data_IF_551744177689
#
_entry.id   IF_551744177689
#
_cell.length_a   1.000
_cell.length_b   1.000
_cell.length_c   1.000
_cell.angle_alpha   90.00
_cell.angle_beta   90.00
_cell.angle_gamma   90.00
#
_symmetry.space_group_name_H-M   'P 1'
#
loop_
_entity.id
_entity.type
_entity.pdbx_description
1 polymer ?
#
# COMPACT_ATOMS: atom_id res chain seq x y z
N UNK A 1 16.39 15.09 5.04
CA UNK A 1 15.82 14.61 4.66
C UNK A 1 15.03 13.43 5.81
N UNK A 2 14.53 14.40 7.05
CA UNK A 2 14.21 12.93 8.07
C UNK A 2 13.40 11.99 8.16
N UNK A 3 12.19 12.48 7.11
CA UNK A 3 10.95 11.46 7.48
C UNK A 3 11.62 10.51 6.09
N UNK A 4 11.92 10.54 5.11
CA UNK A 4 12.63 9.56 4.47
C UNK A 4 13.24 8.48 4.77
N UNK A 5 14.27 9.10 5.17
CA UNK A 5 15.55 8.14 5.88
C UNK A 5 15.12 7.69 6.75
N UNK A 6 14.18 7.85 7.56
CA UNK A 6 13.69 6.71 9.12
C UNK A 6 12.95 5.74 8.03
N UNK A 7 11.92 6.28 7.27
CA UNK A 7 11.22 5.19 6.36
C UNK A 7 12.02 3.79 5.63
N UNK A 8 13.22 4.84 5.26
CA UNK A 8 14.12 4.13 4.33
C UNK A 8 15.08 3.03 5.30
N UNK A 9 15.60 3.54 6.94
CA UNK A 9 16.16 2.65 7.64
C UNK A 9 15.21 1.81 8.08
N UNK A 10 13.76 2.03 8.09
CA UNK A 10 12.83 1.16 8.93
C UNK A 10 12.25 -0.13 7.85
N UNK A 11 12.00 0.38 6.72
CA UNK A 11 11.71 -0.75 5.75
C UNK A 11 12.93 -1.86 5.37
N UNK A 12 13.82 -1.15 5.36
CA UNK A 12 15.03 -1.81 5.12
C UNK A 12 15.58 -2.85 5.91
N UNK A 13 15.47 -2.46 7.57
CA UNK A 13 15.25 -3.63 8.72
C UNK A 13 13.81 -5.03 8.95
N UNK A 14 12.98 -4.00 8.56
CA UNK A 14 11.64 -5.37 7.86
C UNK A 14 12.50 -6.14 6.76
N UNK A 15 12.63 -5.76 5.67
CA UNK A 15 13.03 -6.37 4.91
C UNK A 15 14.88 -7.70 4.96
N UNK A 16 15.53 -6.56 5.58
CA UNK A 16 16.69 -7.42 5.93
C UNK A 16 15.98 -8.51 6.79
N UNK A 17 15.20 -8.69 8.11
CA UNK A 17 14.40 -10.13 8.99
C UNK A 17 13.90 -10.72 7.98
N UNK A 18 13.74 -10.76 6.79
CA UNK A 18 12.71 -11.62 5.61
C UNK A 18 13.53 -12.08 4.97
N UNK A 19 14.38 -11.18 4.92
CA UNK A 19 15.39 -11.94 3.20
C UNK A 19 16.83 -12.36 3.94
N UNK A 20 16.91 -12.00 5.18
CA UNK A 20 18.32 -12.62 5.94
C UNK A 20 19.41 -12.96 4.99
N UNK A 21 20.68 -12.38 5.04
CA UNK A 21 21.85 -12.31 4.17
C UNK A 21 21.68 -12.09 2.30
N UNK A 22 20.35 -12.11 2.39
CA UNK A 22 20.31 -12.04 0.70
C UNK A 22 21.22 -10.32 -0.30
N UNK A 23 21.10 -9.88 0.89
CA UNK A 23 21.57 -8.34 0.59
C UNK A 23 22.26 -7.70 1.67
N UNK A 24 22.84 -7.06 1.40
CA UNK A 24 23.83 -6.11 2.36
C UNK A 24 22.80 -4.93 3.44
N UNK A 25 22.23 -5.06 4.41
CA UNK A 25 21.50 -4.34 5.93
C UNK A 25 22.17 -3.19 5.89
N UNK A 26 23.07 -2.93 5.67
CA UNK A 26 23.84 -1.39 6.20
C UNK A 26 24.44 -0.73 4.75
N UNK A 27 23.66 -1.25 3.60
CA UNK A 27 23.78 -0.88 2.25
C UNK A 27 22.38 -0.50 1.97
N UNK A 28 22.35 0.40 0.55
CA UNK A 28 21.13 0.62 -0.11
C UNK A 28 20.25 -0.87 -0.42
N UNK A 29 18.91 -0.43 -0.51
CA UNK A 29 17.73 -1.69 -0.67
C UNK A 29 17.47 -2.13 -1.70
N UNK A 30 17.72 -3.24 -2.17
CA UNK A 30 17.86 -3.72 -3.85
C UNK A 30 16.61 -3.14 -4.32
N UNK A 31 16.45 -2.59 -5.87
CA UNK A 31 14.99 -1.94 -6.47
C UNK A 31 14.49 -2.86 -6.27
N UNK A 32 14.50 -4.03 -7.08
CA UNK A 32 13.81 -5.50 -7.30
C UNK A 32 12.96 -6.32 -6.02
N UNK A 33 13.30 -5.56 -5.10
CA UNK A 33 12.43 -6.11 -3.65
C UNK A 33 11.27 -5.33 -3.15
N UNK A 34 11.20 -4.21 -4.17
CA UNK A 34 10.30 -2.95 -3.40
C UNK A 34 8.71 -2.89 -4.03
N UNK A 35 8.29 -4.38 -4.67
CA UNK A 35 6.85 -4.11 -5.18
C UNK A 35 6.77 -4.01 -6.28
N UNK A 36 7.70 -3.26 -6.97
CA UNK A 36 7.05 -2.47 -8.32
C UNK A 36 8.48 -2.64 -9.08
N UNK A 37 8.63 -2.73 -10.62
CA UNK A 37 9.78 -3.01 -11.43
C UNK A 37 10.55 -1.47 -10.85
N UNK A 38 10.64 -0.31 -10.89
CA UNK A 38 11.32 0.84 -10.32
C UNK A 38 11.35 1.20 -9.37
N UNK A 39 11.02 0.67 -8.31
CA UNK A 39 10.69 0.76 -6.93
C UNK A 39 10.45 2.25 -6.58
N UNK A 40 9.62 2.66 -7.38
CA UNK A 40 8.99 4.15 -7.25
C UNK A 40 7.94 4.32 -5.96
N UNK A 41 7.22 2.83 -5.81
CA UNK A 41 6.09 2.91 -4.46
C UNK A 41 6.54 2.00 -4.01
N UNK A 42 6.66 1.61 -2.10
CA UNK A 42 6.40 0.53 -1.78
C UNK A 42 5.61 -0.27 -1.58
N UNK A 43 4.15 0.50 -1.30
CA UNK A 43 3.00 -0.61 -1.12
C UNK A 43 2.69 -2.06 -1.37
N UNK A 44 3.33 -2.48 -2.71
CA UNK A 44 3.06 -3.74 -2.73
C UNK A 44 3.85 -4.65 -1.40
N UNK A 45 5.38 -3.71 -0.50
CA UNK A 45 5.23 -4.62 0.35
C UNK A 45 4.68 -4.26 1.71
N UNK A 46 3.78 -3.75 1.19
CA UNK A 46 2.94 -3.29 3.03
C UNK A 46 2.95 -4.75 4.03
N UNK A 47 2.46 -5.85 3.36
CA UNK A 47 2.50 -7.03 4.66
C UNK A 47 3.62 -7.07 4.97
N UNK A 48 4.71 -6.88 4.48
CA UNK A 48 6.31 -7.63 5.31
C UNK A 48 6.93 -6.01 6.05
N UNK A 49 6.37 -5.01 5.79
CA UNK A 49 6.45 -3.75 7.08
C UNK A 49 5.36 -3.26 7.71
N UNK A 50 4.29 -3.97 8.19
CA UNK A 50 3.59 -3.95 8.68
C UNK A 50 3.74 -3.52 10.00
N UNK A 51 3.75 -2.73 10.90
CA UNK A 51 4.36 -2.67 12.42
C UNK A 51 3.69 -3.37 13.17
N UNK A 52 2.26 -3.17 12.87
CA UNK A 52 1.30 -4.10 14.24
C UNK A 52 0.46 -5.16 13.30
N UNK A 53 1.66 -6.48 12.78
CA UNK A 53 0.77 -7.37 12.18
C UNK A 53 -0.82 -7.70 12.69
N UNK A 54 -0.89 -8.18 14.27
CA UNK A 54 -2.41 -7.94 14.69
C UNK A 54 -3.60 -7.62 14.45
N UNK A 55 -3.17 -6.24 14.11
CA UNK A 55 -4.08 -5.03 13.53
C UNK A 55 -4.53 -5.23 12.15
N UNK A 56 -5.63 -6.35 11.31
CA UNK A 56 -6.02 -5.93 10.29
C UNK A 56 -6.41 -3.97 9.61
N UNK A 57 -5.95 -4.45 8.25
CA UNK A 57 -6.04 -3.37 7.60
C UNK A 57 -7.49 -3.62 7.04
N UNK A 58 -8.14 -2.10 7.01
CA UNK A 58 -9.74 -2.11 6.51
C UNK A 58 -9.50 -2.96 4.84
N UNK A 59 -10.12 -3.74 4.44
CA UNK A 59 -10.27 -4.45 3.28
C UNK A 59 -11.96 -5.19 3.04
N UNK A 60 -12.37 -3.96 2.03
CA UNK A 60 -14.18 -4.39 1.60
C UNK A 60 -13.86 -5.04 0.31
N UNK A 61 -13.16 -5.66 -0.23
CA UNK A 61 -12.95 -6.38 -1.64
C UNK A 61 -14.28 -7.26 -1.62
N UNK A 62 -13.99 -8.47 -0.24
CA UNK A 62 -15.08 -9.33 -0.17
C UNK A 62 -16.42 -9.23 -0.02
N UNK A 63 -16.36 -7.92 0.53
CA UNK A 63 -17.68 -7.65 1.15
C UNK A 63 -18.09 -6.92 -0.57
N UNK A 64 -17.59 -6.20 -1.16
CA UNK A 64 -17.64 -5.95 -3.03
C UNK A 64 -18.57 -6.47 -3.56
N UNK A 65 -17.91 -8.47 -3.68
CA UNK A 65 -17.96 -9.64 -4.36
C UNK A 65 -19.36 -10.01 -3.99
N UNK A 66 -19.48 -9.81 -2.28
CA UNK A 66 -20.48 -10.81 -1.55
C UNK A 66 -21.69 -9.79 -2.29
N UNK A 67 -21.92 -8.20 -2.55
CA UNK A 67 -22.71 -7.71 -2.98
C UNK A 67 -23.22 -7.11 -4.24
N UNK A 68 -22.31 -8.22 -5.10
CA UNK A 68 -21.89 -7.98 -6.43
C UNK A 68 -22.19 -6.89 -7.23
N UNK A 69 -21.23 -6.08 -6.76
CA UNK A 69 -20.92 -4.56 -7.08
C UNK A 69 -20.68 -4.19 -8.07
N UNK A 70 -21.55 -3.36 -8.55
CA UNK A 70 -21.18 -3.47 -10.46
C UNK A 70 -19.79 -2.39 -10.36
N UNK A 71 -19.19 -2.10 -11.96
CA UNK A 71 -18.37 -1.37 -11.93
C UNK A 71 -19.07 -0.14 -12.06
N UNK A 72 -21.01 0.33 -12.24
CA UNK A 72 -21.46 1.34 -12.60
C UNK A 72 -21.82 1.39 -11.44
N UNK A 73 -22.55 1.03 -10.40
CA UNK A 73 -22.28 1.53 -9.06
C UNK A 73 -21.07 2.13 -8.08
N UNK A 74 -20.12 1.52 -9.21
CA UNK A 74 -18.25 2.06 -8.02
C UNK A 74 -18.83 3.94 -8.66
N UNK A 75 -18.85 4.17 -10.09
CA UNK A 75 -19.02 5.21 -10.35
C UNK A 75 -19.93 6.20 -9.57
N UNK A 76 -21.24 5.46 -9.64
CA UNK A 76 -22.56 6.37 -9.55
C UNK A 76 -22.29 6.73 -7.91
N UNK A 77 -21.84 5.63 -7.11
CA UNK A 77 -21.21 5.97 -5.61
C UNK A 77 -19.91 7.15 -5.65
N UNK A 78 -19.11 7.34 -6.77
CA UNK A 78 -18.17 8.14 -6.95
C UNK A 78 -19.06 9.97 -7.06
N UNK A 79 -19.75 9.45 -7.98
CA UNK A 79 -20.59 10.87 -8.47
C UNK A 79 -21.33 10.99 -7.20
N UNK A 80 -22.18 10.34 -6.61
CA UNK A 80 -22.54 10.40 -5.31
C UNK A 80 -22.00 11.28 -4.05
N UNK A 81 -20.29 10.89 -4.01
CA UNK A 81 -19.62 11.73 -3.23
C UNK A 81 -18.80 13.36 -3.43
N UNK A 82 -19.08 13.14 -4.98
CA UNK A 82 -18.51 14.86 -5.47
C UNK A 82 -19.52 15.83 -5.48
N UNK A 83 -20.81 15.10 -5.63
CA UNK A 83 -21.80 15.99 -6.00
C UNK A 83 -22.95 16.32 -4.37
N UNK A 84 -22.13 15.39 -3.39
CA UNK A 84 -22.75 15.81 -2.21
C UNK A 84 -21.72 16.98 -1.43
N UNK A 85 -20.33 16.90 -1.83
CA UNK A 85 -19.06 18.42 -1.54
C UNK A 85 -19.86 19.48 -2.76
N UNK A 86 -21.21 19.55 -3.39
CA UNK A 86 -21.53 20.41 -4.54
C UNK A 86 -20.72 20.86 -5.73
N UNK A 87 -20.14 19.66 -6.02
CA UNK A 87 -19.72 19.81 -7.85
C UNK A 87 -20.71 19.09 -8.67
N UNK A 88 -20.00 19.59 -9.70
CA UNK A 88 -21.41 19.35 -10.82
C UNK A 88 -21.57 17.77 -11.09
N UNK A 89 -22.42 16.95 -11.06
CA UNK A 89 -22.68 15.76 -11.29
C UNK A 89 -22.10 15.46 -13.04
N UNK A 90 -21.58 14.34 -13.38
CA UNK A 90 -21.35 13.65 -14.56
C UNK A 90 -22.65 13.64 -15.72
#
# INVERSE_FOLDING_TARGET
MPLYEQLHAYVRGRLCSKYQNRFDCDGPIPTHILGNMWAQTWHDRLDDVIPYPDTPLVNITDVLIKKQFSIHQMFTTAESFFTSIGLYPM
#
